data_IF_248510556722
#
_entry.id   IF_248510556722
#
_cell.length_a   1.000
_cell.length_b   1.000
_cell.length_c   1.000
_cell.angle_alpha   90.00
_cell.angle_beta   90.00
_cell.angle_gamma   90.00
#
_symmetry.space_group_name_H-M   'P 1'
#
loop_
_entity.id
_entity.type
_entity.pdbx_description
1 polymer ?
#
# COMPACT_ATOMS: atom_id res chain seq x y z
N UNK A 1 -3.69 7.96 4.00
CA UNK A 1 -4.48 7.81 2.72
C UNK A 1 -6.37 7.52 2.97
N UNK A 2 -7.05 8.13 2.08
CA UNK A 2 -8.32 7.88 2.37
C UNK A 2 -8.66 6.39 2.32
N UNK A 3 -9.15 5.76 2.75
CA UNK A 3 -9.29 4.60 3.04
C UNK A 3 -11.02 3.76 2.35
N UNK A 4 -12.02 4.92 2.49
CA UNK A 4 -13.26 4.51 1.64
C UNK A 4 -12.99 4.67 0.18
N UNK A 5 -12.26 5.94 -0.70
CA UNK A 5 -12.09 6.01 -1.64
C UNK A 5 -10.75 4.96 -2.12
N UNK A 6 -9.92 4.60 -1.40
CA UNK A 6 -9.27 3.49 -1.74
C UNK A 6 -9.86 1.74 -2.11
N UNK A 7 -10.79 1.65 -1.69
CA UNK A 7 -11.62 0.46 -1.34
C UNK A 7 -12.54 0.25 -2.18
N UNK A 8 -13.41 1.55 -2.68
CA UNK A 8 -14.21 1.88 -3.75
C UNK A 8 -13.78 1.70 -5.34
N UNK A 9 -12.08 2.34 -5.06
CA UNK A 9 -11.73 2.12 -7.12
C UNK A 9 -11.05 0.31 -7.04
N UNK A 10 -10.98 0.33 -5.54
CA UNK A 10 -10.46 -1.78 -5.63
C UNK A 10 -11.82 -1.98 -5.82
N UNK A 11 -13.04 -1.64 -5.65
CA UNK A 11 -14.32 -2.41 -6.17
C UNK A 11 -14.56 -2.87 -7.37
N UNK A 12 -14.19 -1.14 -7.87
CA UNK A 12 -14.61 -0.89 -9.09
C UNK A 12 -13.16 -1.34 -10.09
N UNK A 13 -12.57 -2.54 -9.70
CA UNK A 13 -11.55 -2.71 -10.46
C UNK A 13 -10.27 -1.58 -11.07
N UNK A 14 -10.38 -0.86 -10.50
CA UNK A 14 -9.56 0.53 -10.82
C UNK A 14 -8.02 0.32 -9.57
N UNK A 15 -7.45 -0.70 -10.01
CA UNK A 15 -6.21 -0.70 -9.02
C UNK A 15 -4.67 -0.58 -9.03
N UNK A 16 -4.65 0.43 -10.55
CA UNK A 16 -4.12 1.51 -10.73
C UNK A 16 -3.94 2.86 -9.72
N UNK A 17 -5.43 3.24 -10.24
CA UNK A 17 -5.79 3.82 -9.39
C UNK A 17 -5.81 4.91 -7.62
N UNK A 18 -6.18 3.29 -6.95
CA UNK A 18 -6.20 2.65 -6.03
C UNK A 18 -4.52 2.91 -5.24
N UNK A 19 -3.75 2.15 -6.07
CA UNK A 19 -1.79 2.47 -5.94
C UNK A 19 -1.93 3.92 -5.90
N UNK A 20 -1.92 4.30 -7.00
CA UNK A 20 -1.53 6.09 -6.92
C UNK A 20 -2.34 6.71 -5.76
N UNK A 21 -3.57 6.65 -5.67
CA UNK A 21 -3.90 7.36 -4.27
C UNK A 21 -3.07 6.82 -3.00
N UNK A 22 -2.86 5.66 -2.68
CA UNK A 22 -1.56 5.43 -1.77
C UNK A 22 -0.53 5.80 -1.59
N UNK A 23 0.01 6.24 -2.88
CA UNK A 23 1.14 6.50 -2.74
C UNK A 23 1.38 8.48 -2.87
N UNK A 24 0.30 8.97 -3.38
CA UNK A 24 0.41 10.01 -3.39
C UNK A 24 1.09 11.49 -2.70
N UNK A 25 2.01 12.39 -3.11
CA UNK A 25 2.58 13.19 -2.14
C UNK A 25 4.43 12.00 -2.04
N UNK A 26 4.25 11.10 -2.20
CA UNK A 26 4.95 10.37 -2.04
C UNK A 26 6.10 8.94 -2.83
N UNK A 27 5.71 9.64 -3.75
CA UNK A 27 5.65 8.91 -5.43
C UNK A 27 7.72 8.28 -5.85
N UNK A 28 8.56 9.55 -4.93
CA UNK A 28 9.77 9.21 -5.19
C UNK A 28 10.43 8.50 -4.28
N UNK A 29 9.49 8.35 -3.07
CA UNK A 29 10.40 7.21 -1.92
C UNK A 29 11.17 6.28 -2.37
N UNK A 30 11.99 5.77 -1.77
CA UNK A 30 13.08 4.59 -2.33
C UNK A 30 12.41 3.12 -1.92
N UNK A 31 11.29 3.23 -1.37
CA UNK A 31 10.51 2.02 -0.68
C UNK A 31 9.20 2.17 -1.40
N UNK A 32 8.68 3.43 -1.96
CA UNK A 32 7.29 3.39 -2.66
C UNK A 32 6.71 2.13 -3.03
N UNK A 33 5.47 1.86 -2.89
CA UNK A 33 5.09 0.39 -3.45
C UNK A 33 4.30 0.51 -4.69
N UNK A 34 5.27 -0.72 -5.57
CA UNK A 34 4.57 -0.78 -6.85
C UNK A 34 3.91 -1.22 -6.97
N UNK A 35 2.80 -2.43 -6.19
CA UNK A 35 1.84 -3.11 -6.50
C UNK A 35 0.94 -3.22 -4.85
N UNK A 36 0.06 -3.66 -4.64
CA UNK A 36 -0.35 -4.09 -3.64
C UNK A 36 -1.27 -5.38 -3.96
N UNK A 37 -1.63 -6.34 -2.49
CA UNK A 37 -2.70 -6.99 -2.37
C UNK A 37 -4.07 -6.77 -1.94
N UNK A 38 -4.92 -7.59 -1.83
CA UNK A 38 -5.66 -7.27 -0.36
C UNK A 38 -5.85 -8.56 0.32
N UNK A 39 -5.49 -7.91 2.00
CA UNK A 39 -5.66 -9.28 3.00
C UNK A 39 -7.11 -9.71 3.19
N UNK A 40 -7.54 -11.16 2.87
CA UNK A 40 -8.67 -11.75 2.63
C UNK A 40 -9.19 -11.17 4.04
N UNK A 41 -8.00 -11.57 5.36
CA UNK A 41 -8.75 -11.73 6.35
C UNK A 41 -9.40 -10.45 7.17
N UNK A 42 -8.34 -9.44 6.95
CA UNK A 42 -8.50 -8.24 7.42
C UNK A 42 -9.38 -7.23 6.98
N UNK A 43 -9.27 -7.32 5.09
CA UNK A 43 -9.80 -6.38 4.30
C UNK A 43 -8.96 -5.39 3.42
N UNK A 44 -7.78 -5.35 4.55
CA UNK A 44 -6.47 -4.27 4.17
C UNK A 44 -5.33 -4.66 3.24
N UNK A 45 -5.43 -3.37 2.43
CA UNK A 45 -3.69 -3.63 1.60
C UNK A 45 -3.16 -4.30 2.18
N UNK A 46 -2.22 -4.87 1.33
CA UNK A 46 -0.97 -5.52 1.70
C UNK A 46 0.45 -4.84 0.48
N UNK A 47 1.48 -3.77 0.65
CA UNK A 47 1.74 -2.98 -0.28
C UNK A 47 2.90 -3.68 -0.23
N UNK A 48 4.14 -4.01 -1.70
CA UNK A 48 5.55 -4.38 -1.67
C UNK A 48 5.87 -3.20 -2.78
N UNK A 49 7.46 -3.13 -2.88
CA UNK A 49 8.32 -2.98 -3.84
C UNK A 49 8.54 -3.93 -4.29
N UNK A 50 8.82 -4.13 -5.39
CA UNK A 50 9.00 -5.44 -5.89
C UNK A 50 9.02 -6.83 -4.82
N UNK A 51 9.47 -7.92 -4.12
CA UNK A 51 8.85 -9.07 -3.79
C UNK A 51 8.86 -8.45 -2.10
N UNK A 52 9.09 -7.22 -1.81
CA UNK A 52 9.59 -6.59 -0.06
C UNK A 52 8.37 -6.42 -0.03
N UNK A 53 7.43 -6.28 1.27
CA UNK A 53 6.64 -5.83 1.30
C UNK A 53 6.95 -5.02 2.52
N UNK A 54 6.00 -3.62 2.20
CA UNK A 54 6.71 -2.37 2.75
C UNK A 54 5.21 -1.43 3.21
N UNK A 55 5.62 -1.17 4.23
CA UNK A 55 4.53 -0.24 5.36
C UNK A 55 4.72 1.16 5.48
N UNK A 56 4.04 1.82 5.72
CA UNK A 56 4.33 3.33 6.03
C UNK A 56 4.72 3.69 8.01
N UNK A 57 5.74 4.16 7.96
CA UNK A 57 5.95 3.85 9.19
C UNK A 57 4.96 5.03 9.96
N UNK A 58 5.25 6.10 11.43
CA UNK A 58 4.76 6.74 11.85
C UNK A 58 4.67 7.97 11.25
N UNK A 59 5.13 8.43 10.80
CA UNK A 59 4.78 9.64 10.09
C UNK A 59 4.85 9.26 8.30
N UNK A 60 4.33 8.69 8.21
CA UNK A 60 3.75 8.00 6.82
C UNK A 60 4.37 7.50 5.68
N UNK A 61 6.20 7.46 5.97
CA UNK A 61 7.30 7.08 5.38
C UNK A 61 7.14 5.89 4.94
N UNK A 62 7.52 5.23 3.57
CA UNK A 62 7.43 4.45 3.19
C UNK A 62 8.83 2.99 3.98
N UNK A 63 9.11 2.22 4.51
CA UNK A 63 9.59 1.56 5.16
C UNK A 63 9.75 -0.06 4.80
N UNK A 64 10.66 -1.01 5.00
CA UNK A 64 10.56 -2.27 4.49
C UNK A 64 9.92 -2.59 5.68
N UNK A 65 8.76 -3.79 5.58
CA UNK A 65 7.98 -4.23 6.75
C UNK A 65 8.93 -4.76 7.58
N UNK A 66 9.16 -4.67 8.89
CA UNK A 66 10.31 -5.29 9.30
C UNK A 66 9.30 -6.66 9.61
N UNK A 67 10.09 -7.80 9.50
CA UNK A 67 9.95 -9.26 9.69
C UNK A 67 9.30 -9.39 11.08
N UNK A 68 8.38 -9.41 11.52
CA UNK A 68 8.08 -9.54 13.00
C UNK A 68 7.80 -11.17 12.75
N UNK A 69 8.59 -12.05 12.55
CA UNK A 69 8.04 -13.24 12.97
C UNK A 69 7.46 -13.18 14.37
N UNK A 70 5.91 -13.47 14.17
CA UNK A 70 5.30 -13.69 15.33
C UNK A 70 5.43 -15.61 15.29
#
# INVERSE_FOLDING_TARGET
MDQILFLSLCKAGKFKDALALAVHGREQEKFTPSRFSMDKKTGLPIFYRGNKRVEPDATGEWQLAKNTKL
#
